data_IF_439284786221
#
_entry.id   IF_439284786221
#
_cell.length_a   1.000
_cell.length_b   1.000
_cell.length_c   1.000
_cell.angle_alpha   90.00
_cell.angle_beta   90.00
_cell.angle_gamma   90.00
#
_symmetry.space_group_name_H-M   'P 1'
#
loop_
_entity.id
_entity.type
_entity.pdbx_description
1 polymer ?
#
# COMPACT_ATOMS: atom_id res chain seq x y z
N UNK A 1 -45.13 -27.97 -1.47
CA UNK A 1 -45.59 -26.59 -1.39
C UNK A 1 -44.60 -26.26 -0.98
N UNK A 2 -43.77 -26.15 0.27
CA UNK A 2 -42.45 -24.96 0.72
C UNK A 2 -41.59 -24.86 0.27
N UNK A 3 -41.21 -26.08 -0.30
CA UNK A 3 -40.25 -26.90 -1.06
C UNK A 3 -39.81 -26.82 -2.44
N UNK A 4 -41.02 -26.78 -2.77
CA UNK A 4 -41.32 -26.38 -4.43
C UNK A 4 -41.42 -24.45 -5.10
N UNK A 5 -41.72 -24.23 -3.84
CA UNK A 5 -41.72 -22.31 -3.84
C UNK A 5 -40.25 -21.92 -3.80
N UNK A 6 -39.66 -22.67 -2.53
CA UNK A 6 -38.32 -22.63 -2.56
C UNK A 6 -37.16 -22.64 -4.00
N UNK A 7 -37.44 -23.81 -4.55
CA UNK A 7 -37.11 -24.10 -5.66
C UNK A 7 -37.46 -23.54 -7.26
N UNK A 8 -38.83 -22.54 -7.22
CA UNK A 8 -39.07 -21.97 -8.11
C UNK A 8 -38.67 -20.54 -7.82
N UNK A 9 -38.65 -19.90 -6.41
CA UNK A 9 -37.81 -18.65 -5.99
C UNK A 9 -36.10 -18.53 -6.60
N UNK A 10 -35.49 -19.73 -6.10
CA UNK A 10 -34.21 -19.80 -7.30
C UNK A 10 -33.96 -19.90 -7.60
N UNK A 11 -34.87 -20.44 -8.83
CA UNK A 11 -34.94 -20.68 -10.38
C UNK A 11 -35.23 -19.07 -11.21
N UNK A 12 -36.33 -18.68 -10.09
CA UNK A 12 -36.38 -17.40 -10.58
C UNK A 12 -35.12 -16.39 -10.36
N UNK A 13 -34.11 -16.30 -9.70
CA UNK A 13 -33.14 -15.75 -9.67
C UNK A 13 -31.98 -16.16 -10.04
N UNK A 14 -31.45 -17.25 -10.57
CA UNK A 14 -30.89 -17.36 -11.28
C UNK A 14 -31.73 -17.24 -13.08
N UNK A 15 -32.85 -16.85 -12.93
CA UNK A 15 -33.45 -16.79 -14.34
C UNK A 15 -33.25 -18.13 -15.33
N UNK A 16 -33.26 -18.98 -14.73
CA UNK A 16 -33.97 -20.17 -15.34
C UNK A 16 -34.26 -21.83 -14.48
N UNK A 17 -35.08 -22.45 -15.46
CA UNK A 17 -36.21 -23.36 -15.23
C UNK A 17 -35.44 -24.05 -13.83
N UNK A 18 -36.32 -24.69 -13.00
CA UNK A 18 -35.98 -25.61 -11.89
C UNK A 18 -35.09 -26.40 -12.01
N UNK A 19 -35.11 -27.22 -13.64
CA UNK A 19 -34.65 -28.70 -13.73
C UNK A 19 -33.11 -27.83 -14.20
N UNK A 20 -32.92 -26.61 -14.43
CA UNK A 20 -31.19 -26.06 -14.50
C UNK A 20 -30.33 -25.74 -13.56
N UNK A 21 -31.05 -25.19 -12.77
CA UNK A 21 -30.64 -24.87 -11.89
C UNK A 21 -29.56 -24.74 -11.19
N UNK A 22 -29.12 -26.38 -10.89
CA UNK A 22 -27.64 -26.61 -10.48
C UNK A 22 -26.51 -26.55 -11.75
N UNK A 23 -27.08 -26.76 -13.16
CA UNK A 23 -26.25 -26.65 -13.94
C UNK A 23 -25.69 -25.19 -13.58
N UNK A 24 -26.56 -24.05 -13.67
CA UNK A 24 -26.74 -22.66 -13.81
C UNK A 24 -25.82 -22.14 -12.26
N UNK A 25 -25.78 -22.96 -11.48
CA UNK A 25 -24.96 -23.19 -10.44
C UNK A 25 -24.13 -23.05 -10.18
N UNK A 26 -23.56 -24.69 -10.78
CA UNK A 26 -22.15 -24.88 -11.08
C UNK A 26 -21.53 -24.30 -11.88
N UNK A 27 -21.62 -23.45 -13.05
CA UNK A 27 -21.19 -22.78 -13.92
C UNK A 27 -21.14 -21.19 -13.19
N UNK A 28 -22.28 -20.74 -12.43
CA UNK A 28 -21.63 -19.46 -11.41
C UNK A 28 -20.25 -20.08 -10.48
N UNK A 29 -20.52 -20.53 -9.53
CA UNK A 29 -19.08 -20.81 -8.69
C UNK A 29 -17.83 -21.31 -9.59
N UNK A 30 -17.53 -22.08 -11.05
CA UNK A 30 -16.62 -21.79 -11.90
C UNK A 30 -16.63 -20.74 -12.30
N UNK A 31 -17.17 -19.63 -12.42
CA UNK A 31 -17.32 -18.20 -13.02
C UNK A 31 -16.22 -17.47 -11.78
N UNK A 32 -17.08 -17.19 -10.95
CA UNK A 32 -16.55 -16.54 -9.07
C UNK A 32 -15.49 -17.05 -9.26
N UNK A 33 -15.08 -18.22 -9.06
CA UNK A 33 -13.56 -18.86 -9.14
C UNK A 33 -12.44 -18.63 -10.34
N UNK A 34 -13.08 -18.21 -11.48
CA UNK A 34 -12.22 -17.86 -12.15
C UNK A 34 -11.65 -16.17 -12.57
N UNK A 35 -12.76 -15.52 -12.26
CA UNK A 35 -13.07 -14.26 -11.73
C UNK A 35 -11.56 -14.09 -10.60
N UNK A 36 -11.91 -14.50 -9.21
CA UNK A 36 -11.20 -14.63 -7.80
C UNK A 36 -9.16 -14.43 -8.68
N UNK A 37 -9.24 -15.72 -9.47
CA UNK A 37 -7.76 -15.67 -10.03
C UNK A 37 -7.28 -14.29 -10.96
N UNK A 38 -8.54 -14.15 -11.82
CA UNK A 38 -7.90 -13.13 -12.43
C UNK A 38 -8.09 -11.96 -11.92
N UNK A 39 -8.43 -11.55 -10.75
CA UNK A 39 -8.80 -10.45 -9.74
C UNK A 39 -6.99 -10.63 -9.25
N UNK A 40 -6.63 -11.96 -8.41
CA UNK A 40 -5.19 -12.00 -8.03
C UNK A 40 -4.38 -11.46 -9.19
N UNK A 41 -4.35 -12.64 -10.64
CA UNK A 41 -3.45 -12.05 -11.77
C UNK A 41 -3.56 -10.72 -11.54
N UNK A 42 -4.73 -10.14 -12.29
CA UNK A 42 -4.13 -8.37 -11.99
C UNK A 42 -3.91 -7.48 -10.95
N UNK A 43 -4.33 -8.07 -9.79
CA UNK A 43 -3.53 -7.17 -8.45
C UNK A 43 -1.81 -7.60 -9.14
N UNK A 44 -1.61 -8.97 -9.04
CA UNK A 44 -0.11 -9.06 -8.85
C UNK A 44 0.95 -8.16 -9.95
N UNK A 45 0.18 -7.72 -11.08
CA UNK A 45 0.71 -7.20 -12.51
C UNK A 45 0.71 -5.74 -11.91
N UNK A 46 -0.04 -5.33 -11.54
CA UNK A 46 -0.39 -3.71 -11.36
C UNK A 46 0.38 -3.44 -10.41
N UNK A 47 0.74 -4.40 -9.20
CA UNK A 47 1.96 -4.72 -8.10
C UNK A 47 3.21 -4.28 -9.27
N UNK A 48 3.74 -4.97 -9.79
CA UNK A 48 5.37 -5.27 -10.88
C UNK A 48 5.15 -3.54 -11.57
N UNK A 49 4.12 -3.08 -11.99
CA UNK A 49 4.31 -2.21 -12.88
C UNK A 49 4.64 -0.55 -12.03
N UNK A 50 3.45 -0.23 -10.63
CA UNK A 50 4.17 0.25 -10.08
C UNK A 50 5.50 0.21 -9.51
N UNK A 51 5.83 -0.86 -9.36
CA UNK A 51 7.10 -1.14 -9.00
C UNK A 51 8.86 -0.03 -9.84
N UNK A 52 8.47 -0.51 -11.11
CA UNK A 52 9.37 0.18 -11.92
C UNK A 52 9.12 1.67 -11.57
N UNK A 53 7.70 1.88 -12.15
CA UNK A 53 7.40 3.54 -11.93
C UNK A 53 8.13 4.21 -10.88
N UNK A 54 8.03 3.41 -9.68
CA UNK A 54 8.47 4.24 -8.19
C UNK A 54 9.76 4.38 -7.39
N UNK A 55 10.67 3.33 -9.27
CA UNK A 55 12.09 2.92 -9.11
C UNK A 55 12.71 4.20 -10.04
N UNK A 56 11.67 5.04 -10.79
CA UNK A 56 11.93 6.24 -11.74
C UNK A 56 11.91 8.00 -10.80
N UNK A 57 11.60 6.98 -9.98
CA UNK A 57 10.97 8.40 -8.69
C UNK A 57 11.83 8.63 -7.71
N UNK A 58 13.37 7.77 -7.86
CA UNK A 58 14.09 8.39 -7.14
C UNK A 58 15.00 9.30 -7.04
N UNK A 59 15.23 10.08 -5.69
CA UNK A 59 15.95 11.32 -5.98
C UNK A 59 16.69 10.94 -4.76
N UNK A 60 18.18 11.17 -5.70
CA UNK A 60 19.38 11.37 -4.73
C UNK A 60 19.68 12.50 -3.80
N UNK A 61 19.91 11.92 -2.94
CA UNK A 61 20.24 13.58 -1.64
C UNK A 61 21.26 13.08 -0.83
N UNK A 62 22.54 13.70 -1.09
CA UNK A 62 23.82 13.41 -0.48
C UNK A 62 24.54 12.11 -0.90
N UNK A 63 24.09 11.50 -2.06
CA UNK A 63 24.91 9.77 -2.18
C UNK A 63 23.69 9.12 -1.66
N UNK A 64 22.75 9.38 -1.30
CA UNK A 64 21.60 8.68 -0.81
C UNK A 64 20.36 8.30 -1.65
N UNK A 65 19.94 7.49 -2.45
CA UNK A 65 18.98 7.41 -2.49
C UNK A 65 17.76 6.88 -1.71
N UNK A 66 16.58 8.08 -2.61
CA UNK A 66 15.14 8.56 -1.47
C UNK A 66 13.99 8.10 -2.48
N UNK A 67 13.28 7.39 -2.38
CA UNK A 67 11.56 7.36 -2.76
C UNK A 67 11.00 7.83 -1.90
N UNK A 68 10.01 8.68 -2.06
CA UNK A 68 9.00 9.16 -1.23
C UNK A 68 7.77 9.41 -1.61
N UNK A 69 6.46 8.25 -1.73
CA UNK A 69 5.48 8.71 -2.86
C UNK A 69 3.86 7.92 -2.00
N UNK A 70 2.89 8.62 -2.51
CA UNK A 70 1.37 8.32 -1.92
C UNK A 70 1.23 7.07 -2.54
N UNK A 71 0.47 5.97 -1.78
CA UNK A 71 0.16 4.95 -2.27
C UNK A 71 -1.29 5.14 -1.62
N UNK A 72 -2.63 5.19 -2.33
CA UNK A 72 -3.61 5.51 -2.13
C UNK A 72 -4.42 3.66 -1.58
N UNK A 73 -5.64 3.76 -0.11
CA UNK A 73 -5.99 2.67 -0.38
C UNK A 73 -5.19 1.32 0.52
N UNK A 74 -3.73 1.70 1.00
CA UNK A 74 -2.99 0.92 2.07
C UNK A 74 -3.37 1.77 3.44
N UNK A 75 -3.69 0.61 4.16
CA UNK A 75 -3.05 0.67 5.79
C UNK A 75 -1.57 0.61 5.76
N UNK A 76 -1.25 0.51 7.74
CA UNK A 76 0.09 0.56 7.57
C UNK A 76 0.38 -0.76 7.08
N UNK A 77 -0.29 -1.99 7.48
CA UNK A 77 0.47 -3.21 7.22
C UNK A 77 0.85 -3.08 5.47
N UNK A 78 0.19 -3.08 4.30
CA UNK A 78 -0.10 -2.58 3.29
C UNK A 78 1.41 -1.86 2.85
N UNK A 79 1.48 -0.50 3.63
CA UNK A 79 2.28 0.46 3.51
C UNK A 79 3.83 -0.24 3.51
N UNK A 80 4.05 -1.16 4.57
CA UNK A 80 5.27 -2.26 5.02
C UNK A 80 5.66 -2.64 4.30
N UNK A 81 4.48 -3.81 3.72
CA UNK A 81 4.58 -4.41 2.57
C UNK A 81 4.90 -3.91 1.22
N UNK A 82 4.42 -2.81 1.08
CA UNK A 82 5.31 -2.17 -0.40
C UNK A 82 6.93 -1.37 0.09
N UNK A 83 7.03 -0.88 1.47
CA UNK A 83 8.17 -0.60 1.60
C UNK A 83 9.61 -1.45 1.44
N UNK A 84 8.78 -2.54 1.84
CA UNK A 84 9.81 -3.96 1.84
C UNK A 84 10.06 -4.32 0.78
N UNK A 85 9.33 -3.77 -0.20
CA UNK A 85 9.46 -4.71 -1.77
C UNK A 85 10.05 -3.32 -2.79
N UNK A 86 10.00 -2.01 -2.07
CA UNK A 86 10.95 -1.37 -2.78
C UNK A 86 12.56 -1.13 -2.18
N UNK A 87 12.58 -1.75 -0.76
CA UNK A 87 14.02 -1.96 -0.36
C UNK A 87 14.59 -2.79 -0.89
N UNK A 88 13.77 -3.91 -1.42
CA UNK A 88 15.00 -5.30 -2.34
C UNK A 88 15.11 -4.78 -3.44
N UNK A 89 14.36 -3.88 -4.31
CA UNK A 89 14.77 -3.95 -5.16
C UNK A 89 16.31 -2.49 -5.36
N UNK A 90 15.78 -1.21 -4.89
CA UNK A 90 16.33 -0.23 -4.49
C UNK A 90 18.23 -0.59 -4.02
N UNK A 91 18.19 -1.48 -3.09
CA UNK A 91 19.47 -1.98 -2.40
C UNK A 91 19.96 -1.56 -1.16
N UNK A 92 20.12 -0.59 -1.44
CA UNK A 92 20.43 0.91 -0.50
C UNK A 92 19.45 1.90 -0.43
N UNK A 93 18.99 2.94 0.46
CA UNK A 93 18.54 3.94 0.67
C UNK A 93 17.53 4.28 1.17
N UNK A 94 16.62 5.15 1.35
CA UNK A 94 15.60 5.37 2.04
C UNK A 94 14.01 5.29 1.57
N UNK A 95 12.80 5.02 2.25
CA UNK A 95 11.96 4.54 1.49
C UNK A 95 10.77 5.60 2.60
N UNK A 96 9.94 6.56 1.82
CA UNK A 96 8.82 7.26 2.52
C UNK A 96 7.56 7.00 2.09
N UNK A 97 7.07 5.84 2.64
CA UNK A 97 5.42 5.87 2.12
C UNK A 97 4.05 6.50 2.33
N UNK A 98 3.33 7.06 2.35
CA UNK A 98 1.97 7.34 2.61
C UNK A 98 0.91 7.11 2.12
N UNK A 99 -0.36 7.09 2.82
CA UNK A 99 -1.61 6.82 2.48
C UNK A 99 -2.65 7.57 3.25
N UNK A 100 -3.95 7.75 2.77
CA UNK A 100 -5.23 8.18 3.54
C UNK A 100 -6.00 7.09 3.32
N UNK A 101 -6.53 6.64 4.23
CA UNK A 101 -7.35 5.65 4.92
C UNK A 101 -8.39 5.95 5.77
N UNK A 102 -9.82 6.09 5.42
CA UNK A 102 -10.75 6.41 6.38
C UNK A 102 -10.66 7.89 7.40
N UNK A 103 -9.95 8.57 6.64
CA UNK A 103 -9.38 9.99 6.67
C UNK A 103 -8.37 10.61 7.48
N UNK A 104 -7.83 9.78 7.63
CA UNK A 104 -6.80 9.23 8.23
C UNK A 104 -5.31 8.96 7.73
N UNK A 105 -4.25 9.90 8.30
CA UNK A 105 -3.16 9.61 7.29
C UNK A 105 -2.52 8.40 7.84
N UNK A 106 -1.77 7.39 7.17
CA UNK A 106 -0.85 6.76 7.91
C UNK A 106 1.08 6.80 6.62
N UNK A 107 1.27 6.58 7.56
CA UNK A 107 2.89 6.92 6.77
C UNK A 107 3.99 6.04 7.37
N UNK A 108 5.24 5.11 6.45
CA UNK A 108 6.08 4.11 6.98
C UNK A 108 7.28 5.13 6.69
N UNK A 109 8.53 4.72 7.25
CA UNK A 109 9.88 5.25 6.58
C UNK A 109 10.61 3.52 6.91
N UNK A 110 11.32 3.31 5.90
CA UNK A 110 12.42 2.36 6.17
C UNK A 110 13.45 3.01 5.75
N UNK A 111 14.71 2.29 6.41
CA UNK A 111 15.92 2.78 5.85
C UNK A 111 16.82 1.67 5.87
N UNK A 112 17.87 1.57 5.16
CA UNK A 112 18.35 -0.06 4.71
C UNK A 112 19.35 -0.20 5.12
N UNK A 113 19.89 -1.01 5.92
CA UNK A 113 20.68 -1.61 7.01
C UNK A 113 21.76 -1.01 6.77
N UNK A 114 22.69 -0.70 5.62
CA UNK A 114 23.94 -0.11 5.58
C UNK A 114 24.04 1.25 6.13
N UNK A 115 22.42 1.75 5.80
CA UNK A 115 22.59 3.49 6.22
C UNK A 115 22.46 4.05 7.58
N UNK A 116 21.79 2.88 8.39
CA UNK A 116 21.34 2.96 9.62
C UNK A 116 21.73 3.76 10.81
N UNK A 117 23.35 3.43 10.68
CA UNK A 117 24.24 4.27 11.33
C UNK A 117 24.14 5.46 11.20
N UNK A 118 24.36 6.17 10.04
CA UNK A 118 23.83 7.37 9.33
C UNK A 118 22.57 7.84 9.60
N UNK A 119 21.43 6.92 9.39
CA UNK A 119 19.98 7.67 9.56
C UNK A 119 19.35 6.95 10.30
N UNK A 120 18.19 7.99 11.10
CA UNK A 120 16.91 6.81 11.70
C UNK A 120 15.95 7.25 11.34
N UNK A 121 15.38 6.38 10.45
CA UNK A 121 13.98 6.07 10.24
C UNK A 121 12.90 6.89 11.15
N UNK A 122 13.20 6.59 12.58
CA UNK A 122 12.04 7.22 13.66
C UNK A 122 12.16 8.46 13.83
N UNK A 123 13.05 9.41 13.27
CA UNK A 123 13.93 10.41 13.41
C UNK A 123 12.67 11.35 11.99
N UNK A 124 13.63 10.58 11.28
CA UNK A 124 12.79 10.97 10.27
C UNK A 124 11.63 10.89 9.59
N UNK A 125 11.07 9.81 10.21
CA UNK A 125 9.04 9.61 10.38
C UNK A 125 8.73 10.54 11.38
N UNK A 126 9.53 11.17 11.88
CA UNK A 126 8.79 11.68 13.05
C UNK A 126 8.24 13.38 12.52
N UNK A 127 9.64 14.33 11.68
CA UNK A 127 9.66 15.41 11.10
C UNK A 127 8.24 15.18 9.98
N UNK A 128 8.21 14.25 9.42
CA UNK A 128 7.42 14.03 8.32
C UNK A 128 5.69 14.07 8.81
N UNK A 129 5.76 13.39 9.73
CA UNK A 129 4.74 13.10 10.51
C UNK A 129 4.14 14.54 11.05
N UNK A 130 4.51 15.38 11.22
CA UNK A 130 4.48 17.16 11.89
C UNK A 130 3.46 17.71 10.78
N UNK A 131 3.99 17.67 9.67
CA UNK A 131 3.50 18.08 8.51
C UNK A 131 2.26 18.05 8.59
N UNK A 132 2.03 16.34 8.80
CA UNK A 132 0.35 15.94 8.88
C UNK A 132 -0.47 16.08 9.85
N UNK A 133 0.20 16.93 10.95
CA UNK A 133 -0.29 17.05 12.10
C UNK A 133 -0.47 15.28 13.21
N UNK A 134 0.39 14.93 13.19
CA UNK A 134 0.75 13.21 12.81
C UNK A 134 2.06 13.03 14.18
N UNK A 135 1.98 12.05 14.76
CA UNK A 135 2.66 11.65 15.63
C UNK A 135 3.46 10.18 15.12
N UNK A 136 4.59 9.63 15.63
CA UNK A 136 4.86 7.87 15.25
C UNK A 136 6.02 7.85 16.43
N UNK A 137 6.29 6.61 15.42
CA UNK A 137 7.76 5.58 15.85
C UNK A 137 7.98 4.39 15.80
N UNK A 138 9.43 4.12 16.12
CA UNK A 138 9.95 2.83 15.56
C UNK A 138 11.00 3.05 15.64
N UNK A 139 12.15 1.82 15.03
CA UNK A 139 13.46 1.53 15.26
C UNK A 139 14.30 2.10 13.80
N UNK A 140 15.54 2.34 14.12
CA UNK A 140 16.59 2.95 13.54
C UNK A 140 16.47 2.28 11.88
N UNK A 141 15.49 0.95 11.44
CA UNK A 141 15.64 0.67 10.39
C UNK A 141 13.97 1.02 9.65
N UNK A 142 13.40 0.90 10.67
CA UNK A 142 11.74 0.80 10.30
C UNK A 142 11.17 1.85 11.38
N UNK A 143 10.17 2.86 10.88
CA UNK A 143 9.20 3.22 11.53
C UNK A 143 7.99 4.11 11.03
N UNK A 144 6.72 3.82 11.70
CA UNK A 144 5.63 4.25 11.45
C UNK A 144 4.82 5.18 12.02
N UNK A 145 4.18 5.69 11.73
CA UNK A 145 3.15 7.31 12.07
C UNK A 145 1.93 7.27 11.50
N UNK A 146 0.76 7.85 12.36
CA UNK A 146 -0.11 8.14 11.74
C UNK A 146 -0.45 9.63 11.63
N UNK A 147 -1.30 10.50 10.55
CA UNK A 147 -1.42 11.72 10.64
C UNK A 147 -3.56 12.10 10.91
N UNK A 148 -3.69 13.36 11.15
CA UNK A 148 -4.99 13.94 11.17
C UNK A 148 -5.05 14.63 10.04
N UNK A 149 -4.12 15.34 9.18
CA UNK A 149 -4.33 15.83 7.74
C UNK A 149 -3.98 15.73 6.99
N UNK A 150 -4.88 14.61 6.26
CA UNK A 150 -4.68 14.37 4.15
C UNK A 150 -4.64 15.28 3.40
N UNK A 151 -4.87 16.18 3.83
CA UNK A 151 -4.77 17.63 2.60
C UNK A 151 -3.22 17.65 2.47
N UNK A 152 -2.40 17.22 4.02
CA UNK A 152 -0.78 18.01 3.74
C UNK A 152 -0.17 16.61 3.44
N UNK A 153 -0.62 15.53 3.05
CA UNK A 153 0.34 14.42 3.19
C UNK A 153 0.74 14.74 2.00
N UNK A 154 0.70 15.15 1.03
CA UNK A 154 1.05 15.40 -0.63
C UNK A 154 2.88 16.28 -0.07
N UNK A 155 2.34 17.16 0.48
CA UNK A 155 3.14 18.19 0.95
C UNK A 155 4.63 17.53 1.76
N UNK A 156 3.95 16.40 2.69
CA UNK A 156 4.71 16.00 3.49
C UNK A 156 5.76 15.05 2.66
N UNK A 157 5.28 14.40 2.32
CA UNK A 157 6.17 13.75 1.22
C UNK A 157 6.94 14.36 -0.09
N UNK A 158 6.72 15.43 -0.56
CA UNK A 158 7.68 16.28 -1.21
C UNK A 158 8.91 17.03 -0.52
N UNK A 159 8.56 17.09 1.17
CA UNK A 159 9.21 17.60 2.13
C UNK A 159 10.50 16.56 2.63
N UNK A 160 10.28 15.10 2.42
CA UNK A 160 10.61 14.08 3.03
C UNK A 160 12.67 13.90 2.26
N UNK A 161 12.48 14.10 1.31
CA UNK A 161 14.17 14.52 0.53
C UNK A 161 14.46 15.61 1.04
N UNK A 162 14.34 16.53 1.33
CA UNK A 162 14.78 17.53 1.83
C UNK A 162 15.49 17.51 3.58
N UNK A 163 14.29 17.07 4.22
CA UNK A 163 14.53 16.35 5.48
C UNK A 163 15.59 15.27 5.91
N UNK A 164 15.72 14.35 5.23
CA UNK A 164 16.69 13.35 5.09
C UNK A 164 18.05 13.68 4.26
N UNK A 165 17.76 14.69 3.46
CA UNK A 165 18.93 15.84 3.40
C UNK A 165 19.50 16.28 4.24
N UNK A 166 18.93 16.88 5.64
CA UNK A 166 19.48 17.35 6.69
C UNK A 166 19.90 16.42 7.80
N UNK A 167 19.42 15.22 7.74
CA UNK A 167 20.83 14.48 8.72
C UNK A 167 21.87 13.55 7.80
N UNK A 168 21.86 13.58 6.46
CA UNK A 168 23.03 13.94 5.42
C UNK A 168 24.66 14.83 6.19
N UNK A 169 24.12 15.87 6.24
CA UNK A 169 24.89 17.08 6.16
C UNK A 169 25.42 17.23 7.61
N UNK A 170 25.20 16.29 8.66
CA UNK A 170 25.71 16.75 9.71
C UNK A 170 26.48 14.93 10.01
#
# INVERSE_FOLDING_TARGET
>A
KERENLLSKIAGELKVAPSQILERMERLVRRVKELEKEIERLKSRESLLKREELIEKVVEVGGIKVISERMEGLDIKGLRQASDLLKDKLKSGVIVLGSVMDNKVGLVCVVTKNLTDKLDANQIIKEVAKIVKGSGGGRRDFAQAGGKNPAKLSQALKEAPSIIKGYVKK
#
